data_IF_250956023232
#
_entry.id   IF_250956023232
#
_cell.length_a   1.000
_cell.length_b   1.000
_cell.length_c   1.000
_cell.angle_alpha   90.00
_cell.angle_beta   90.00
_cell.angle_gamma   90.00
#
_symmetry.space_group_name_H-M   'P 1'
#
loop_
_entity.id
_entity.type
_entity.pdbx_description
1 polymer ?
#
# COMPACT_ATOMS: atom_id res chain seq x y z
N UNK A 1 -0.76 -11.44 -0.49
CA UNK A 1 0.23 -11.08 -1.58
C UNK A 1 1.33 -9.56 -0.95
N UNK A 2 0.72 -8.93 0.21
CA UNK A 2 1.98 -8.44 0.94
C UNK A 2 2.56 -8.86 1.32
N UNK A 3 2.91 -10.49 1.70
CA UNK A 3 3.88 -10.75 1.93
C UNK A 3 4.96 -11.70 1.08
N UNK A 4 4.75 -11.44 -0.23
CA UNK A 4 5.51 -11.83 -1.47
C UNK A 4 6.02 -10.06 -1.74
N UNK A 5 5.58 -9.07 -1.64
CA UNK A 5 6.10 -7.74 -1.57
C UNK A 5 7.48 -7.89 -0.85
N UNK A 6 7.40 -8.00 0.44
CA UNK A 6 8.13 -8.51 1.72
C UNK A 6 9.32 -9.49 0.63
N UNK A 7 9.49 -10.38 0.07
CA UNK A 7 10.45 -11.30 -0.49
C UNK A 7 10.64 -11.04 -1.85
N UNK A 8 10.23 -10.28 -2.53
CA UNK A 8 10.05 -10.80 -3.63
C UNK A 8 11.37 -9.10 -4.24
N UNK A 9 11.16 -8.01 -3.34
CA UNK A 9 11.80 -6.95 -4.20
C UNK A 9 10.82 -6.04 -5.04
N UNK A 10 11.44 -4.85 -5.49
CA UNK A 10 10.89 -4.54 -6.55
C UNK A 10 10.44 -4.39 -7.69
N UNK A 11 11.32 -5.20 -8.35
CA UNK A 11 11.19 -6.07 -9.61
C UNK A 11 10.27 -7.09 -9.96
N UNK A 12 9.59 -7.68 -9.21
CA UNK A 12 8.79 -8.58 -8.72
C UNK A 12 7.08 -7.42 -8.89
N UNK A 13 7.08 -6.16 -7.71
CA UNK A 13 6.02 -5.29 -8.32
C UNK A 13 6.06 -4.84 -9.42
N UNK A 14 6.81 -4.43 -9.92
CA UNK A 14 7.18 -3.77 -11.75
C UNK A 14 6.65 -4.52 -12.66
N UNK A 15 6.86 -6.14 -12.18
CA UNK A 15 5.98 -7.07 -13.50
C UNK A 15 4.93 -7.62 -13.52
N UNK A 16 4.16 -7.02 -12.16
CA UNK A 16 2.89 -7.47 -11.92
C UNK A 16 1.89 -6.89 -12.91
N UNK A 17 1.50 -7.08 -13.86
CA UNK A 17 0.77 -6.30 -15.27
C UNK A 17 -0.78 -6.91 -14.46
N UNK A 18 -0.96 -7.64 -13.71
CA UNK A 18 -2.63 -8.53 -13.08
C UNK A 18 -3.16 -7.76 -11.97
N UNK A 19 -2.62 -6.39 -11.73
CA UNK A 19 -3.61 -5.33 -10.90
C UNK A 19 -4.22 -4.51 -10.97
N UNK A 20 -4.57 -4.73 -12.13
CA UNK A 20 -5.69 -3.55 -12.75
C UNK A 20 -6.97 -4.07 -12.10
N UNK A 21 -7.61 -5.03 -11.33
CA UNK A 21 -9.19 -5.05 -11.10
C UNK A 21 -8.46 -5.04 -9.55
N UNK A 22 -7.69 -5.12 -8.83
CA UNK A 22 -7.17 -5.00 -7.63
C UNK A 22 -7.60 -3.67 -6.60
N UNK A 23 -7.77 -2.96 -6.96
CA UNK A 23 -8.27 -1.75 -6.30
C UNK A 23 -9.82 -1.26 -6.53
N UNK A 24 -9.96 -1.47 -7.82
CA UNK A 24 -11.55 -1.75 -8.14
C UNK A 24 -12.30 -3.12 -6.55
N UNK A 25 -11.76 -3.92 -6.84
CA UNK A 25 -12.44 -4.68 -5.71
C UNK A 25 -12.08 -4.46 -4.61
N UNK A 26 -11.19 -3.66 -4.29
CA UNK A 26 -11.13 -2.95 -2.89
C UNK A 26 -12.42 -1.85 -2.66
N UNK A 27 -12.40 -1.24 -3.34
CA UNK A 27 -13.27 -0.34 -3.49
C UNK A 27 -15.01 -0.55 -3.39
N UNK A 28 -15.24 -1.90 -4.08
CA UNK A 28 -16.47 -2.50 -3.91
C UNK A 28 -16.31 -2.91 -2.89
N UNK A 29 -15.80 -3.46 -1.64
CA UNK A 29 -15.36 -4.03 -0.26
C UNK A 29 -15.55 -2.91 0.63
N UNK A 30 -15.72 -1.54 0.36
CA UNK A 30 -15.49 -0.84 1.03
C UNK A 30 -13.84 0.09 1.54
N UNK A 31 -13.22 -0.67 1.14
CA UNK A 31 -11.48 -0.49 1.64
C UNK A 31 -10.88 0.69 0.45
N UNK A 32 -11.58 1.85 0.37
CA UNK A 32 -11.11 3.05 -0.74
C UNK A 32 -9.80 3.25 -0.46
N UNK A 33 -9.61 3.46 0.78
CA UNK A 33 -8.11 3.70 1.30
C UNK A 33 -7.20 2.72 1.22
N UNK A 34 -7.12 1.70 1.22
CA UNK A 34 -6.73 0.32 0.55
C UNK A 34 -6.89 0.37 -0.71
N UNK A 35 -7.10 0.89 -1.56
CA UNK A 35 -7.21 1.17 -3.04
C UNK A 35 -6.10 1.92 -3.26
N UNK A 36 -6.27 3.33 -2.97
CA UNK A 36 -5.40 4.45 -2.49
C UNK A 36 -3.91 3.78 -2.64
N UNK A 37 -3.46 3.47 -1.27
CA UNK A 37 -2.49 2.97 -1.44
C UNK A 37 -1.99 2.02 -2.30
N UNK A 38 -2.46 0.88 -2.80
CA UNK A 38 -1.87 -0.31 -3.83
C UNK A 38 -1.78 1.00 -4.95
N UNK A 39 -2.31 1.61 -5.29
CA UNK A 39 -2.12 2.39 -6.70
C UNK A 39 -0.91 3.52 -6.34
N UNK A 40 -0.91 4.11 -5.36
CA UNK A 40 0.42 4.48 -4.96
C UNK A 40 1.68 3.71 -5.54
N UNK A 41 1.63 2.46 -4.35
CA UNK A 41 2.47 1.63 -4.32
C UNK A 41 2.79 1.40 -5.52
N UNK A 42 1.76 1.09 -6.71
CA UNK A 42 2.41 0.56 -7.98
C UNK A 42 2.66 2.16 -8.83
N UNK A 43 2.49 3.01 -8.54
CA UNK A 43 3.20 4.21 -9.38
C UNK A 43 4.46 4.60 -8.55
N UNK A 44 4.56 4.34 -7.59
CA UNK A 44 5.98 4.50 -7.46
C UNK A 44 6.79 3.77 -7.39
N UNK A 45 6.97 1.98 -7.86
CA UNK A 45 7.18 0.96 -8.53
C UNK A 45 7.64 1.04 -10.21
N UNK A 46 6.08 1.92 -10.48
CA UNK A 46 6.33 2.46 -11.96
C UNK A 46 7.01 3.26 -12.41
N UNK A 47 7.38 3.71 -11.52
CA UNK A 47 7.93 5.07 -11.82
C UNK A 47 9.87 5.45 -12.21
N UNK A 48 9.99 5.10 -13.64
CA UNK A 48 11.06 5.25 -14.30
C UNK A 48 10.56 6.11 -15.52
N UNK A 49 11.33 7.61 -14.75
CA UNK A 49 11.50 8.88 -15.31
C UNK A 49 12.34 9.04 -16.02
N UNK A 50 12.61 9.23 -18.11
CA UNK A 50 13.22 9.63 -18.80
C UNK A 50 14.27 10.84 -18.82
N UNK A 51 15.13 11.18 -18.61
CA UNK A 51 15.86 13.05 -19.37
C UNK A 51 15.13 12.33 -20.50
N UNK A 52 15.58 14.09 -21.13
CA UNK A 52 15.73 14.83 -22.69
C UNK A 52 16.01 12.97 -23.59
N UNK A 53 17.13 12.81 -23.21
CA UNK A 53 17.93 11.87 -23.90
C UNK A 53 18.09 10.64 -23.80
N UNK A 54 16.50 10.32 -22.69
CA UNK A 54 15.99 9.00 -22.86
C UNK A 54 16.65 8.07 -22.12
N UNK A 55 17.50 8.55 -20.77
CA UNK A 55 18.40 7.66 -20.22
C UNK A 55 17.05 7.60 -18.90
N UNK A 56 17.28 6.55 -18.56
CA UNK A 56 16.85 6.33 -16.68
C UNK A 56 17.09 7.48 -16.07
N UNK A 57 16.02 8.43 -15.27
CA UNK A 57 16.37 9.31 -13.98
C UNK A 57 16.71 8.26 -12.44
N UNK A 58 17.24 8.17 -11.96
CA UNK A 58 17.67 7.87 -10.51
C UNK A 58 16.00 7.77 -9.67
N UNK A 59 15.25 7.10 -9.77
CA UNK A 59 13.95 6.46 -9.05
C UNK A 59 14.37 7.00 -7.66
N UNK A 60 13.01 7.71 -7.39
CA UNK A 60 12.78 7.95 -6.04
C UNK A 60 12.63 7.39 -5.12
N UNK A 61 13.90 6.63 -3.85
CA UNK A 61 13.90 5.49 -3.48
C UNK A 61 12.80 5.80 -2.16
N UNK A 62 12.61 7.26 -1.83
CA UNK A 62 11.70 7.52 -0.80
C UNK A 62 10.31 7.55 -0.54
N UNK A 63 9.88 8.32 -2.01
CA UNK A 63 8.67 7.87 -2.56
C UNK A 63 8.29 6.40 -2.07
N UNK A 64 8.76 5.34 -2.82
CA UNK A 64 8.82 4.00 -2.77
C UNK A 64 8.40 3.80 -1.32
N UNK A 65 9.70 3.73 -0.35
CA UNK A 65 9.64 3.96 0.53
C UNK A 65 8.10 4.08 1.73
N UNK A 66 8.31 5.49 1.73
CA UNK A 66 7.03 5.65 2.31
C UNK A 66 6.09 5.17 1.40
N UNK A 67 5.13 4.69 0.31
CA UNK A 67 3.92 4.04 -0.40
C UNK A 67 4.30 2.93 0.47
N UNK A 68 5.45 1.90 0.47
CA UNK A 68 5.09 1.16 1.18
C UNK A 68 5.29 0.26 2.15
N UNK A 69 5.35 1.62 3.59
CA UNK A 69 5.19 1.41 4.74
C UNK A 69 3.57 1.78 4.90
N UNK A 70 3.60 2.66 4.47
CA UNK A 70 1.81 3.29 4.48
C UNK A 70 0.96 2.06 4.08
N UNK A 71 1.13 1.22 3.13
CA UNK A 71 0.45 0.23 2.56
C UNK A 71 0.87 -0.82 3.47
N UNK A 72 1.74 -1.04 4.44
CA UNK A 72 2.09 -2.37 5.50
C UNK A 72 1.52 -2.03 6.52
N UNK A 73 1.64 -0.16 6.84
CA UNK A 73 1.12 -0.01 8.25
C UNK A 73 -0.58 -0.17 8.34
N UNK A 74 -1.44 0.33 6.76
CA UNK A 74 -3.30 0.02 6.71
C UNK A 74 -3.10 -0.84 6.74
N UNK A 75 -2.47 -1.86 6.36
CA UNK A 75 -2.86 -3.67 6.66
C UNK A 75 -2.92 -4.19 7.82
N UNK A 76 -1.73 -3.56 8.90
CA UNK A 76 -1.72 -4.59 10.53
C UNK A 76 -3.06 -3.61 10.85
N UNK A 77 -3.38 -2.59 10.38
CA UNK A 77 -4.00 -1.77 11.03
C UNK A 77 -5.52 -2.41 11.00
N UNK A 78 -5.83 -2.33 9.54
CA UNK A 78 -7.59 -2.96 9.02
C UNK A 78 -7.34 -4.59 9.58
N UNK A 79 -6.21 -5.27 9.60
CA UNK A 79 -6.52 -6.43 9.68
C UNK A 79 -6.54 -6.80 11.72
N UNK A 80 -6.08 -5.85 12.18
CA UNK A 80 -6.32 -5.52 13.52
C UNK A 80 -8.09 -5.47 14.07
N UNK A 81 -8.40 -4.51 13.07
CA UNK A 81 -9.48 -3.61 13.40
C UNK A 81 -10.75 -4.80 13.23
N UNK A 82 -10.33 -5.33 12.34
CA UNK A 82 -11.14 -6.78 11.57
C UNK A 82 -11.11 -7.87 12.60
N UNK A 83 -10.16 -8.31 13.26
CA UNK A 83 -10.17 -9.27 14.05
C UNK A 83 -10.95 -9.16 15.30
N UNK A 84 -10.30 -7.32 15.82
CA UNK A 84 -11.29 -7.08 17.02
C UNK A 84 -12.43 -6.85 17.00
N UNK A 85 -13.33 -6.71 15.84
CA UNK A 85 -15.12 -6.60 15.49
C UNK A 85 -15.37 -8.27 15.19
N UNK A 86 -14.71 -9.06 14.78
CA UNK A 86 -14.93 -10.10 14.66
C UNK A 86 -14.94 -10.79 16.45
N UNK A 87 -14.06 -10.58 17.16
CA UNK A 87 -14.42 -11.39 18.06
C UNK A 87 -14.83 -10.56 19.27
N UNK A 88 -15.52 -9.16 18.98
CA UNK A 88 -16.70 -8.63 19.95
C UNK A 88 -16.16 -7.88 21.05
N UNK A 89 -14.52 -7.45 20.57
CA UNK A 89 -13.49 -6.68 21.17
C UNK A 89 -13.84 -5.30 20.59
N UNK A 90 -14.27 -4.16 22.03
CA UNK A 90 -14.17 -3.03 22.02
C UNK A 90 -13.12 -1.96 21.45
N UNK A 91 -13.64 -1.66 20.15
CA UNK A 91 -12.27 -0.77 19.45
C UNK A 91 -12.04 0.18 20.13
N UNK A 92 -10.15 0.01 20.38
CA UNK A 92 -9.54 0.90 20.71
C UNK A 92 -9.70 1.81 20.94
N UNK A 93 -9.99 2.35 22.02
CA UNK A 93 -10.50 3.86 22.50
C UNK A 93 -9.23 4.53 22.77
N UNK A 94 -9.46 5.49 21.52
CA UNK A 94 -7.89 6.48 21.51
C UNK A 94 -8.48 7.32 22.67
N UNK A 95 -7.95 7.12 23.74
CA UNK A 95 -7.58 8.12 24.80
C UNK A 95 -6.79 9.36 24.34
N UNK A 96 -7.52 10.61 23.82
CA UNK A 96 -7.29 11.88 23.73
C UNK A 96 -6.80 12.32 25.45
N UNK A 97 -5.65 12.39 25.66
CA UNK A 97 -4.89 12.83 26.80
C UNK A 97 -5.26 14.19 26.75
N UNK A 98 -5.95 14.78 26.88
CA UNK A 98 -6.64 16.48 27.13
C UNK A 98 -5.36 16.81 28.44
N UNK A 99 -5.40 18.32 28.31
CA UNK A 99 -3.79 18.69 29.07
C UNK A 99 -3.95 19.17 30.43
#
# INVERSE_FOLDING_TARGET
RVHQAVSGGRPVLASARGGAGDGERLRRNGLATAAALLGELHAAAADRTRDAFGRLLPADPDRFARAWLAAAVYTETVERALCADGWGAPAPQTSAARP
#
